data_IF_509876471038
#
_entry.id   IF_509876471038
#
_cell.length_a   1.000
_cell.length_b   1.000
_cell.length_c   1.000
_cell.angle_alpha   90.00
_cell.angle_beta   90.00
_cell.angle_gamma   90.00
#
_symmetry.space_group_name_H-M   'P 1'
#
loop_
_entity.id
_entity.type
_entity.pdbx_description
1 polymer ?
#
# COMPACT_ATOMS: atom_id res chain seq x y z
N UNK A 1 -26.85 29.61 1.47
CA UNK A 1 -27.35 28.83 0.26
C UNK A 1 -26.89 27.68 0.46
N UNK A 2 -28.16 26.78 -0.16
CA UNK A 2 -27.76 25.14 0.24
C UNK A 2 -27.31 24.85 -1.12
N UNK A 3 -25.83 23.99 -0.22
CA UNK A 3 -24.91 23.18 -1.88
C UNK A 3 -25.77 22.03 -2.44
N UNK A 4 -25.70 21.58 -3.18
CA UNK A 4 -25.96 20.53 -4.10
C UNK A 4 -25.29 19.00 -3.59
N UNK A 5 -25.75 18.19 -3.51
CA UNK A 5 -24.91 17.10 -2.94
C UNK A 5 -23.60 16.85 -3.58
N UNK A 6 -23.66 16.98 -4.97
CA UNK A 6 -22.54 16.82 -5.74
C UNK A 6 -21.33 18.14 -5.45
N UNK A 7 -21.68 18.82 -4.87
CA UNK A 7 -20.91 20.33 -4.83
C UNK A 7 -20.28 19.88 -3.16
N UNK A 8 -21.07 19.33 -2.74
CA UNK A 8 -20.86 18.73 -0.94
C UNK A 8 -19.57 17.74 -0.93
N UNK A 9 -20.05 17.02 -2.08
CA UNK A 9 -18.69 16.15 -2.22
C UNK A 9 -17.59 16.03 -2.88
N UNK A 10 -17.47 16.86 -3.91
CA UNK A 10 -16.44 17.87 -4.21
C UNK A 10 -15.88 18.54 -3.31
N UNK A 11 -16.33 19.19 -2.77
CA UNK A 11 -15.41 19.85 -1.05
C UNK A 11 -15.04 18.83 -0.14
N UNK A 12 -15.48 17.59 0.20
CA UNK A 12 -14.84 16.20 0.82
C UNK A 12 -13.56 15.83 0.41
N UNK A 13 -13.82 15.65 -0.95
CA UNK A 13 -12.79 15.02 -1.72
C UNK A 13 -11.80 15.61 -1.86
N UNK A 14 -11.99 16.88 -2.19
CA UNK A 14 -11.01 18.18 -1.99
C UNK A 14 -9.90 18.09 -0.77
N UNK A 15 -10.79 17.89 0.19
CA UNK A 15 -10.34 18.00 1.76
C UNK A 15 -9.53 16.50 1.61
N UNK A 16 -10.35 15.91 1.41
CA UNK A 16 -9.33 14.32 1.61
C UNK A 16 -8.11 13.87 1.21
N UNK A 17 -8.13 14.60 -0.28
CA UNK A 17 -7.08 14.27 -1.39
C UNK A 17 -5.49 15.53 -1.14
N UNK A 18 -6.21 16.78 0.01
CA UNK A 18 -4.91 17.51 -0.15
C UNK A 18 -4.74 17.73 1.84
N UNK A 19 -5.67 16.87 2.75
CA UNK A 19 -5.54 16.67 4.07
C UNK A 19 -3.50 16.64 4.52
N UNK A 20 -3.39 15.42 3.99
CA UNK A 20 -1.27 14.91 3.86
C UNK A 20 -0.69 16.21 3.33
N UNK A 21 -1.04 17.04 2.63
CA UNK A 21 -0.13 18.36 2.35
C UNK A 21 0.59 19.05 3.25
N UNK A 22 -1.39 19.45 3.55
CA UNK A 22 -1.43 20.37 4.42
C UNK A 22 -1.87 20.59 6.14
N UNK A 23 -1.85 19.51 6.73
CA UNK A 23 -2.58 19.17 7.70
C UNK A 23 -3.06 20.24 8.76
N UNK A 24 -2.65 21.24 8.97
CA UNK A 24 -2.71 22.57 9.72
C UNK A 24 -3.35 23.56 8.92
N UNK A 25 -3.63 23.50 7.52
CA UNK A 25 -4.10 24.80 6.96
C UNK A 25 -5.15 24.01 6.02
N UNK A 26 -5.59 22.69 5.65
CA UNK A 26 -6.59 22.27 5.10
C UNK A 26 -7.74 23.35 4.76
N UNK A 27 -8.03 23.70 6.40
CA UNK A 27 -9.54 24.49 6.32
C UNK A 27 -9.13 26.08 5.31
N UNK A 28 -8.39 26.66 6.07
CA UNK A 28 -8.28 27.98 5.40
C UNK A 28 -7.49 27.18 3.66
N UNK A 29 -7.00 26.38 3.31
CA UNK A 29 -6.83 26.44 1.74
C UNK A 29 -8.15 25.47 0.98
N UNK A 30 -9.20 25.01 2.02
CA UNK A 30 -10.38 24.88 1.34
C UNK A 30 -11.29 25.83 1.15
N UNK A 31 -11.52 26.98 2.58
CA UNK A 31 -12.09 28.28 1.88
C UNK A 31 -11.66 29.03 0.51
N UNK A 32 -10.37 29.47 0.68
CA UNK A 32 -9.78 29.56 -0.49
C UNK A 32 -10.49 29.45 -1.84
N UNK A 33 -9.92 28.04 -1.82
CA UNK A 33 -10.07 27.36 -3.14
C UNK A 33 -11.80 27.43 -3.55
N UNK A 34 -12.48 27.17 -2.34
CA UNK A 34 -13.93 27.17 -3.44
C UNK A 34 -14.93 28.28 -2.78
N UNK A 35 -13.97 29.37 -2.32
CA UNK A 35 -14.56 30.90 -1.81
C UNK A 35 -15.97 30.87 -1.03
N UNK A 36 -15.54 29.40 0.00
CA UNK A 36 -16.60 29.43 1.00
C UNK A 36 -16.12 30.08 2.29
N UNK A 37 -17.03 29.95 3.53
CA UNK A 37 -16.81 30.11 4.85
C UNK A 37 -15.97 29.51 5.95
N UNK A 38 -15.54 29.95 6.42
CA UNK A 38 -14.70 28.40 7.22
C UNK A 38 -15.91 27.78 8.12
N UNK A 39 -16.90 28.67 8.81
CA UNK A 39 -17.72 27.30 9.84
C UNK A 39 -18.44 26.34 8.68
N UNK A 40 -18.42 26.64 6.77
CA UNK A 40 -19.17 25.57 6.40
C UNK A 40 -17.79 24.51 6.16
N UNK A 41 -16.27 25.15 5.99
CA UNK A 41 -16.13 23.75 5.93
C UNK A 41 -15.83 23.12 6.89
N UNK A 42 -15.44 23.12 8.24
CA UNK A 42 -15.46 23.00 9.60
C UNK A 42 -16.90 21.88 9.92
N UNK A 43 -18.02 22.46 9.23
CA UNK A 43 -19.09 20.92 8.73
C UNK A 43 -18.50 20.15 8.19
N UNK A 44 -17.98 20.27 7.23
CA UNK A 44 -17.92 18.78 6.21
C UNK A 44 -16.64 18.36 6.72
N UNK A 45 -15.90 18.81 7.47
CA UNK A 45 -14.63 18.39 8.35
C UNK A 45 -15.66 17.33 9.33
N UNK A 46 -15.91 17.94 10.04
CA UNK A 46 -17.07 17.27 11.47
C UNK A 46 -17.42 16.04 10.84
N UNK A 47 -18.28 16.13 9.40
CA UNK A 47 -18.82 14.81 8.81
C UNK A 47 -17.71 13.98 8.80
N UNK A 48 -16.80 14.42 7.86
CA UNK A 48 -15.62 13.23 7.77
C UNK A 48 -14.86 12.56 9.20
N UNK A 49 -14.77 13.31 9.94
CA UNK A 49 -14.73 12.69 11.23
C UNK A 49 -15.43 11.80 12.22
N UNK A 50 -16.94 12.02 12.02
CA UNK A 50 -17.84 11.45 12.34
C UNK A 50 -18.13 9.99 11.58
N UNK A 51 -18.04 10.38 10.40
CA UNK A 51 -17.50 9.36 9.56
C UNK A 51 -16.82 8.38 9.69
N UNK A 52 -15.64 8.75 10.31
CA UNK A 52 -14.11 7.84 10.90
C UNK A 52 -13.42 8.24 9.40
N UNK A 53 -13.64 9.00 8.66
CA UNK A 53 -12.50 9.31 7.44
C UNK A 53 -11.02 9.81 7.54
N UNK A 54 -11.48 11.17 8.64
CA UNK A 54 -10.27 11.80 9.19
C UNK A 54 -10.68 12.11 10.47
N UNK A 55 -9.16 12.28 11.20
CA UNK A 55 -9.02 12.57 12.32
C UNK A 55 -8.70 14.28 12.44
N UNK A 56 -8.55 14.02 13.80
CA UNK A 56 -8.12 15.97 14.58
C UNK A 56 -7.09 15.36 15.81
N UNK A 57 -5.82 15.06 15.85
CA UNK A 57 -4.89 14.84 16.73
C UNK A 57 -4.59 16.20 17.61
N UNK A 58 -4.64 16.99 16.65
CA UNK A 58 -3.87 18.57 17.02
C UNK A 58 -4.51 19.44 18.12
N UNK A 59 -4.69 19.76 18.55
CA UNK A 59 -4.99 21.34 19.02
C UNK A 59 -5.81 21.80 18.27
N UNK A 60 -6.72 22.91 18.56
CA UNK A 60 -7.82 24.43 17.22
C UNK A 60 -6.38 24.93 16.61
N UNK A 61 -4.97 25.30 17.16
CA UNK A 61 -4.67 26.03 17.10
C UNK A 61 -3.46 25.25 15.54
N UNK A 62 -2.87 24.14 16.21
CA UNK A 62 -2.26 23.51 15.10
C UNK A 62 -3.36 21.93 15.20
N UNK A 63 -4.54 21.54 14.16
CA UNK A 63 -5.32 20.57 14.36
C UNK A 63 -4.58 19.49 13.96
N UNK A 64 -3.95 19.50 12.79
CA UNK A 64 -3.33 18.32 12.58
C UNK A 64 -4.00 17.34 11.56
N UNK A 65 -4.69 17.58 10.77
CA UNK A 65 -5.59 17.05 10.57
C UNK A 65 -5.09 15.24 9.87
N UNK A 66 -5.64 14.32 10.18
CA UNK A 66 -4.60 12.95 9.00
C UNK A 66 -6.16 12.21 8.61
N UNK A 67 -5.78 11.71 7.77
CA UNK A 67 -6.61 10.37 7.28
C UNK A 67 -6.59 9.15 8.55
N UNK A 68 -7.80 8.54 8.97
CA UNK A 68 -7.57 7.55 9.69
C UNK A 68 -7.35 6.07 8.75
N UNK A 69 -6.31 6.17 9.57
CA UNK A 69 -5.65 4.61 8.73
C UNK A 69 -6.14 3.43 9.91
N UNK A 70 -6.49 2.51 9.34
CA UNK A 70 -6.63 0.87 9.84
C UNK A 70 -5.52 0.04 9.54
N UNK A 71 -4.86 -0.57 10.34
CA UNK A 71 -3.59 -1.41 10.16
C UNK A 71 -4.44 -2.85 10.66
N UNK A 72 -4.01 -4.08 9.77
CA UNK A 72 -4.21 -5.11 10.17
C UNK A 72 -3.17 -6.44 10.08
N UNK A 73 -2.55 -6.94 10.97
CA UNK A 73 -1.80 -7.35 11.17
C UNK A 73 -1.47 -9.50 11.21
N UNK A 74 -1.00 -10.03 10.34
CA UNK A 74 -1.04 -11.40 10.55
C UNK A 74 0.56 -12.22 10.38
N UNK A 75 0.77 -12.93 11.23
CA UNK A 75 1.82 -13.51 11.43
C UNK A 75 1.79 -15.16 11.15
N UNK A 76 2.77 -16.01 10.39
CA UNK A 76 3.16 -17.46 10.13
C UNK A 76 4.12 -17.70 10.21
N UNK A 77 4.65 -19.22 10.92
CA UNK A 77 5.23 -19.78 10.46
C UNK A 77 5.17 -20.02 8.83
N UNK A 78 6.37 -19.96 8.08
CA UNK A 78 6.16 -19.91 6.38
C UNK A 78 6.62 -21.77 6.66
N UNK A 79 5.56 -22.41 6.20
CA UNK A 79 5.30 -23.75 6.40
C UNK A 79 4.44 -24.53 5.95
N UNK A 80 3.72 -25.11 4.89
CA UNK A 80 2.31 -25.48 4.34
C UNK A 80 1.49 -24.04 4.21
N UNK A 81 1.87 -22.78 3.70
CA UNK A 81 1.15 -22.10 3.27
C UNK A 81 0.76 -21.97 2.13
N UNK A 82 -0.83 -21.38 2.09
CA UNK A 82 -0.90 -21.33 0.35
C UNK A 82 -1.37 -19.81 0.43
N UNK A 83 -1.30 -19.25 -0.61
CA UNK A 83 -1.25 -17.24 -1.19
C UNK A 83 -2.99 -17.14 -1.19
N UNK A 84 -3.03 -18.15 -2.14
CA UNK A 84 -4.76 -17.84 -2.31
C UNK A 84 -5.51 -18.28 -1.17
N UNK A 85 -5.27 -19.14 -0.22
CA UNK A 85 -5.84 -19.44 0.98
C UNK A 85 -5.63 -18.14 2.39
N UNK A 86 -4.54 -17.44 2.30
CA UNK A 86 -3.71 -16.24 2.59
C UNK A 86 -4.86 -15.44 2.65
N UNK A 87 -5.06 -15.02 1.03
CA UNK A 87 -5.71 -13.50 0.78
C UNK A 87 -7.06 -14.19 0.75
N UNK A 88 -7.57 -15.07 0.34
CA UNK A 88 -9.45 -15.20 0.75
C UNK A 88 -9.62 -15.28 2.29
N UNK A 89 -8.65 -15.71 3.04
CA UNK A 89 -8.98 -15.69 4.17
C UNK A 89 -8.95 -14.09 5.17
N UNK A 90 -8.03 -13.61 4.78
CA UNK A 90 -7.73 -12.20 5.43
C UNK A 90 -7.80 -10.92 4.47
N UNK A 91 -7.27 -10.77 3.28
CA UNK A 91 -7.34 -9.42 2.94
C UNK A 91 -8.66 -9.32 1.93
N UNK A 92 -9.53 -10.27 0.94
CA UNK A 92 -10.75 -10.21 0.41
C UNK A 92 -12.10 -10.18 1.19
N UNK A 93 -12.01 -10.00 2.34
CA UNK A 93 -13.05 -9.99 3.22
C UNK A 93 -13.01 -8.33 3.54
N UNK A 94 -11.94 -7.80 3.68
CA UNK A 94 -11.35 -6.32 4.32
C UNK A 94 -11.62 -5.29 2.72
N UNK A 95 -11.51 -5.60 2.03
CA UNK A 95 -11.38 -4.99 0.51
C UNK A 95 -12.79 -4.93 0.05
N UNK A 96 -14.19 -5.75 0.23
CA UNK A 96 -15.15 -6.00 -0.21
C UNK A 96 -15.76 -4.71 -0.75
N UNK A 97 -15.88 -3.39 -0.62
CA UNK A 97 -16.05 -2.09 -0.78
C UNK A 97 -15.46 -1.75 -2.29
N UNK A 98 -14.35 -2.39 -2.25
CA UNK A 98 -13.49 -1.90 -3.33
C UNK A 98 -13.94 -1.63 -4.91
N UNK A 99 -13.60 -1.65 -5.65
CA UNK A 99 -13.82 -1.90 -7.19
C UNK A 99 -12.99 -3.37 -7.64
N UNK A 100 -13.83 -4.01 -8.66
CA UNK A 100 -13.41 -5.32 -8.56
C UNK A 100 -12.05 -5.52 -9.18
N UNK A 101 -11.45 -4.47 -10.07
CA UNK A 101 -10.51 -4.02 -10.77
C UNK A 101 -9.20 -3.98 -9.85
N UNK A 102 -9.30 -2.88 -9.00
CA UNK A 102 -8.75 -2.84 -7.60
C UNK A 102 -8.04 -4.22 -6.53
N UNK A 103 -9.22 -4.66 -6.29
CA UNK A 103 -9.30 -6.42 -5.75
C UNK A 103 -8.76 -7.55 -6.73
N UNK A 104 -8.45 -7.34 -8.13
CA UNK A 104 -7.66 -8.38 -8.78
C UNK A 104 -6.14 -7.82 -8.80
N UNK A 105 -6.00 -6.63 -8.44
CA UNK A 105 -4.76 -6.25 -8.67
C UNK A 105 -3.84 -6.26 -7.60
N UNK A 106 -4.15 -6.40 -6.52
CA UNK A 106 -4.29 -6.69 -4.91
C UNK A 106 -4.15 -7.87 -4.91
N UNK A 107 -5.30 -8.70 -5.24
CA UNK A 107 -4.91 -10.51 -5.14
C UNK A 107 -3.41 -10.86 -5.72
N UNK A 108 -3.55 -10.17 -7.43
CA UNK A 108 -2.63 -10.25 -8.13
C UNK A 108 -1.17 -10.55 -7.18
N UNK A 109 -0.98 -9.04 -6.89
CA UNK A 109 0.71 -8.62 -6.34
C UNK A 109 0.74 -9.36 -5.00
N UNK A 110 -0.44 -9.45 -3.65
CA UNK A 110 -0.19 -10.20 -2.91
C UNK A 110 0.31 -11.52 -3.12
N UNK A 111 -0.32 -12.38 -3.89
CA UNK A 111 -0.27 -13.88 -4.32
C UNK A 111 1.64 -14.41 -4.80
N UNK A 112 1.64 -13.25 -5.38
CA UNK A 112 3.31 -12.87 -6.42
C UNK A 112 4.40 -12.93 -5.20
N UNK A 113 4.06 -11.85 -4.19
CA UNK A 113 4.42 -11.28 -3.00
C UNK A 113 4.89 -12.56 -2.05
N UNK A 114 3.59 -12.91 -1.99
CA UNK A 114 3.49 -14.40 -1.31
C UNK A 114 4.34 -15.70 -1.16
N UNK A 115 3.63 -16.35 -2.64
CA UNK A 115 4.47 -16.86 -3.26
C UNK A 115 6.27 -16.84 -3.19
N UNK A 116 6.60 -15.72 -3.43
CA UNK A 116 8.05 -15.25 -3.45
C UNK A 116 8.54 -15.82 -2.15
N UNK A 117 7.95 -15.47 -1.00
CA UNK A 117 8.31 -16.09 0.33
C UNK A 117 7.98 -17.55 0.41
N UNK A 118 6.88 -18.08 0.03
CA UNK A 118 6.88 -19.60 0.10
C UNK A 118 7.95 -20.31 -0.49
N UNK A 119 8.07 -20.10 -1.92
CA UNK A 119 9.17 -21.20 -2.83
C UNK A 119 10.47 -21.01 -2.79
N UNK A 120 11.21 -19.29 -2.26
CA UNK A 120 12.26 -18.48 -2.45
C UNK A 120 12.81 -18.52 -1.51
N UNK A 121 11.87 -17.60 -0.04
CA UNK A 121 12.75 -17.11 0.70
C UNK A 121 13.76 -17.63 1.77
N UNK A 122 13.23 -18.99 1.48
CA UNK A 122 14.04 -19.66 3.19
C UNK A 122 13.90 -19.24 4.60
N UNK A 123 12.57 -18.35 4.84
CA UNK A 123 12.46 -17.84 5.70
C UNK A 123 11.68 -18.66 6.77
N UNK A 124 12.07 -18.73 7.63
CA UNK A 124 11.03 -19.02 9.34
C UNK A 124 9.63 -18.51 9.30
N UNK A 125 9.49 -17.09 8.92
CA UNK A 125 8.28 -16.30 9.10
C UNK A 125 8.04 -15.43 7.90
N UNK A 126 6.91 -15.85 8.04
CA UNK A 126 6.01 -14.58 7.23
C UNK A 126 4.77 -14.09 7.76
N UNK A 127 5.13 -12.61 8.07
CA UNK A 127 4.03 -11.09 8.47
C UNK A 127 3.52 -10.46 7.18
N UNK A 128 2.39 -10.20 6.96
CA UNK A 128 1.20 -9.68 6.29
C UNK A 128 0.89 -8.61 6.93
N UNK A 129 0.75 -7.16 5.97
CA UNK A 129 0.18 -6.06 6.50
C UNK A 129 -0.79 -5.88 6.03
N UNK A 130 -1.84 -5.22 6.02
CA UNK A 130 -2.45 -4.26 5.18
C UNK A 130 -3.50 -3.11 6.09
N UNK A 131 -2.76 -2.31 5.37
CA UNK A 131 -2.92 -0.62 5.75
C UNK A 131 -4.11 -0.18 4.49
N UNK A 132 -4.88 0.43 5.10
CA UNK A 132 -6.12 1.49 4.68
C UNK A 132 -6.54 2.27 5.31
N UNK A 133 -6.34 3.42 4.61
CA UNK A 133 -7.13 4.37 4.55
C UNK A 133 -7.97 4.62 3.41
N UNK A 134 -8.87 6.25 3.61
CA UNK A 134 -9.56 6.37 2.39
C UNK A 134 -8.97 6.54 1.23
N UNK A 135 -7.80 6.85 0.60
CA UNK A 135 -6.97 6.92 -0.58
C UNK A 135 -5.94 5.87 -1.18
N UNK A 136 -5.93 5.10 -0.12
CA UNK A 136 -4.83 4.14 -0.48
C UNK A 136 -5.24 2.19 0.65
N UNK A 137 -4.68 1.64 -0.70
CA UNK A 137 -4.34 0.35 -0.50
C UNK A 137 -2.95 0.06 -0.28
N UNK A 138 -2.39 0.13 1.14
CA UNK A 138 -1.04 -0.77 1.10
C UNK A 138 -0.94 -1.92 1.39
N UNK A 139 -0.44 -3.28 0.97
CA UNK A 139 0.38 -4.43 1.57
C UNK A 139 1.38 -5.07 1.20
N UNK A 140 1.38 -4.71 2.86
CA UNK A 140 3.46 -5.29 3.00
C UNK A 140 3.38 -6.98 3.40
N UNK A 141 4.42 -7.29 2.69
CA UNK A 141 4.99 -9.15 2.80
C UNK A 141 6.05 -8.95 3.13
N UNK A 142 6.40 -9.65 4.56
CA UNK A 142 7.74 -9.01 5.14
C UNK A 142 8.20 -10.56 5.75
N UNK A 143 8.97 -10.94 5.48
CA UNK A 143 9.87 -12.47 5.94
C UNK A 143 11.38 -12.38 6.37
N UNK A 144 12.04 -13.45 6.82
CA UNK A 144 13.51 -13.30 7.89
C UNK A 144 13.90 -14.35 7.08
N UNK A 145 14.30 -14.53 5.54
CA UNK A 145 14.45 -15.03 4.85
C UNK A 145 15.81 -14.21 4.34
N UNK A 146 16.34 -15.14 3.62
CA UNK A 146 17.79 -15.10 2.73
C UNK A 146 17.84 -13.05 1.95
N UNK A 147 16.89 -12.79 1.66
CA UNK A 147 16.67 -11.54 1.11
C UNK A 147 16.78 -11.59 -0.35
N UNK A 148 16.16 -11.19 -1.25
CA UNK A 148 16.04 -11.37 -3.01
C UNK A 148 17.28 -11.16 -3.55
N UNK A 149 17.58 -10.04 -3.44
CA UNK A 149 19.52 -9.32 -3.75
C UNK A 149 20.45 -10.40 -3.40
N UNK A 150 20.68 -10.96 -1.97
CA UNK A 150 21.35 -11.69 -2.00
C UNK A 150 21.42 -13.26 -2.67
N UNK A 151 20.13 -13.20 -3.09
CA UNK A 151 19.78 -15.08 -3.52
C UNK A 151 19.94 -14.36 -4.99
N UNK A 152 19.75 -13.57 -5.73
CA UNK A 152 20.25 -13.48 -7.06
C UNK A 152 21.45 -13.20 -7.34
N UNK A 153 22.30 -12.53 -6.46
CA UNK A 153 23.63 -12.39 -6.53
C UNK A 153 23.98 -13.64 -6.32
N UNK A 154 23.61 -14.70 -5.44
CA UNK A 154 24.47 -16.57 -5.31
C UNK A 154 24.37 -17.02 -6.72
N UNK A 155 23.14 -17.01 -7.07
CA UNK A 155 22.54 -17.47 -8.68
C UNK A 155 23.33 -16.85 -10.23
N UNK A 156 23.31 -16.09 -9.62
CA UNK A 156 24.19 -15.29 -11.21
C UNK A 156 25.32 -14.81 -11.15
N UNK A 157 26.09 -15.32 -9.31
CA UNK A 157 27.68 -15.59 -9.30
C UNK A 157 28.45 -14.06 -9.22
N UNK A 158 27.09 -12.74 -9.28
CA UNK A 158 27.70 -11.63 -9.20
C UNK A 158 28.15 -11.21 -7.88
N UNK A 159 29.43 -10.07 -8.29
CA UNK A 159 30.46 -9.34 -7.40
C UNK A 159 29.66 -8.82 -6.32
N UNK A 160 28.59 -7.92 -6.85
CA UNK A 160 27.85 -7.22 -5.60
C UNK A 160 26.45 -7.31 -5.55
N UNK A 161 25.40 -7.14 -4.25
CA UNK A 161 23.96 -7.36 -4.43
C UNK A 161 23.13 -6.03 -5.03
N UNK A 162 23.97 -5.26 -4.96
CA UNK A 162 23.83 -4.28 -6.24
C UNK A 162 23.50 -4.17 -7.85
N UNK A 163 23.79 -4.44 -8.38
CA UNK A 163 24.00 -5.80 -9.32
C UNK A 163 22.70 -6.59 -9.36
N UNK A 164 22.39 -7.28 -8.52
CA UNK A 164 21.00 -7.85 -8.72
C UNK A 164 19.91 -7.37 -8.74
N UNK A 165 19.54 -5.61 -8.28
CA UNK A 165 18.90 -5.12 -8.38
C UNK A 165 18.81 -4.49 -10.39
N UNK A 166 19.86 -4.54 -10.94
CA UNK A 166 19.42 -4.55 -12.54
C UNK A 166 18.80 -5.58 -13.08
N UNK A 167 19.69 -7.21 -12.56
CA UNK A 167 18.92 -8.26 -12.94
C UNK A 167 17.49 -8.61 -12.79
N UNK A 168 17.06 -7.94 -11.77
CA UNK A 168 15.44 -7.61 -10.96
C UNK A 168 14.62 -6.96 -11.86
N UNK A 169 14.99 -5.27 -12.31
CA UNK A 169 14.65 -4.79 -13.00
C UNK A 169 14.26 -5.46 -14.95
N UNK A 170 15.60 -5.84 -14.83
CA UNK A 170 15.21 -6.37 -16.65
C UNK A 170 13.83 -7.39 -16.32
N UNK A 171 13.29 -8.42 -15.24
CA UNK A 171 12.16 -9.01 -15.41
C UNK A 171 13.00 -10.76 -15.45
N UNK A 172 11.77 -11.61 -15.93
CA UNK A 172 12.19 -12.80 -16.01
C UNK A 172 13.68 -13.63 -15.38
N UNK A 173 13.86 -13.32 -14.39
CA UNK A 173 14.56 -13.69 -13.76
C UNK A 173 14.27 -14.93 -12.56
N UNK A 174 14.64 -16.04 -12.70
CA UNK A 174 13.88 -17.14 -11.71
C UNK A 174 15.20 -17.94 -11.25
N UNK A 175 15.18 -18.56 -10.14
CA UNK A 175 16.24 -19.44 -9.55
C UNK A 175 15.60 -21.13 -9.87
N UNK A 176 14.32 -20.99 -10.26
CA UNK A 176 13.28 -22.29 -10.69
C UNK A 176 12.80 -22.27 -11.75
N UNK A 177 13.07 -22.32 -13.36
CA UNK A 177 12.57 -21.77 -14.22
C UNK A 177 11.37 -22.79 -14.64
N UNK A 178 11.23 -24.19 -14.31
CA UNK A 178 10.70 -24.99 -14.37
C UNK A 178 9.11 -25.07 -13.43
N UNK A 179 9.24 -24.33 -12.69
CA UNK A 179 8.13 -23.35 -12.51
C UNK A 179 7.29 -22.40 -12.12
N UNK A 180 8.62 -21.26 -12.12
CA UNK A 180 7.98 -19.50 -12.38
C UNK A 180 8.56 -19.07 -13.48
N UNK A 181 8.28 -18.48 -14.03
CA UNK A 181 8.58 -17.69 -15.38
C UNK A 181 9.29 -16.42 -14.63
N UNK A 182 9.71 -16.36 -13.66
CA UNK A 182 10.45 -15.15 -12.93
C UNK A 182 10.01 -13.84 -13.55
N UNK A 183 8.51 -13.71 -13.94
CA UNK A 183 8.19 -12.15 -13.92
C UNK A 183 7.16 -11.67 -13.22
N UNK A 184 6.93 -12.66 -11.92
CA UNK A 184 6.44 -12.37 -10.78
C UNK A 184 6.25 -10.98 -10.39
N UNK A 185 7.43 -10.77 -9.89
CA UNK A 185 8.20 -9.13 -9.19
C UNK A 185 7.83 -8.16 -10.03
N UNK A 186 8.25 -8.57 -11.41
CA UNK A 186 8.26 -7.28 -12.52
C UNK A 186 7.03 -6.78 -13.02
N UNK A 187 5.95 -7.72 -12.93
CA UNK A 187 4.84 -7.77 -13.56
C UNK A 187 4.21 -6.60 -12.27
N UNK A 188 4.32 -7.40 -10.94
CA UNK A 188 4.10 -6.56 -9.99
C UNK A 188 4.32 -4.86 -9.54
N UNK A 189 5.76 -4.97 -9.87
CA UNK A 189 5.90 -3.68 -10.12
C UNK A 189 5.76 -3.07 -10.90
N UNK A 190 4.76 -3.00 -12.02
CA UNK A 190 4.47 -2.40 -12.82
C UNK A 190 2.89 -1.99 -12.71
N UNK A 191 2.00 -2.95 -12.29
CA UNK A 191 0.65 -2.91 -11.94
C UNK A 191 0.09 -2.06 -11.03
N UNK A 192 1.31 -1.53 -9.76
CA UNK A 192 1.21 -0.91 -8.79
C UNK A 192 1.37 0.64 -8.85
N UNK A 193 0.48 1.49 -8.14
CA UNK A 193 1.30 2.62 -8.04
C UNK A 193 2.67 2.95 -7.51
N UNK A 194 2.71 2.26 -6.32
CA UNK A 194 3.97 2.23 -6.05
C UNK A 194 4.22 0.86 -5.54
N UNK A 195 5.47 0.90 -6.17
CA UNK A 195 5.92 -0.90 -5.21
C UNK A 195 7.36 -0.58 -4.72
N UNK A 196 7.72 -1.65 -3.74
CA UNK A 196 9.22 -1.51 -2.95
C UNK A 196 9.47 -2.52 -2.31
N UNK A 197 10.69 -3.22 -2.74
CA UNK A 197 11.17 -4.05 -1.77
C UNK A 197 12.27 -3.26 -1.06
N UNK A 198 12.32 -3.54 0.08
CA UNK A 198 13.44 -3.43 0.83
C UNK A 198 13.96 -4.79 1.25
N UNK A 199 15.17 -5.10 0.82
CA UNK A 199 16.21 -6.56 1.44
C UNK A 199 17.61 -5.63 2.17
N UNK A 200 17.86 -6.27 2.92
CA UNK A 200 18.93 -5.48 3.93
C UNK A 200 19.52 -4.30 3.70
N UNK A 201 20.62 -3.86 3.76
CA UNK A 201 20.85 -2.61 3.12
C UNK A 201 20.83 -1.77 1.50
N UNK A 202 19.87 -2.74 0.91
CA UNK A 202 19.17 -1.83 -0.37
C UNK A 202 17.94 -1.83 -0.46
N UNK A 203 17.54 -1.04 -1.33
CA UNK A 203 15.85 -0.74 -1.64
C UNK A 203 16.16 -0.70 -3.75
N UNK A 204 14.91 -1.55 -3.96
CA UNK A 204 14.30 -1.49 -5.13
C UNK A 204 12.56 -0.71 -4.80
N UNK A 205 12.73 0.64 -5.96
CA UNK A 205 11.65 1.26 -6.33
C UNK A 205 11.12 0.74 -7.47
N UNK A 206 9.53 0.17 -7.89
CA UNK A 206 8.87 0.67 -9.06
C UNK A 206 8.28 1.21 -9.28
N UNK A 207 8.29 1.70 -10.61
CA UNK A 207 7.59 2.61 -11.43
C UNK A 207 6.91 2.19 -12.74
#
# INVERSE_FOLDING_TARGET
>A
MKFTEEVIELIKNYIISNISKNPNKITQQTCEYFQITTPTVLKYINELIKSKIIEKPGSNRYPNYQLVKTVHEWQYPNQNLEEDILWSKHLSPLLGELNNNIKELCQYGFTEMVNNVIDHSNAKKLIIELILDYLHVEIRVIDDGVGVFQKIKKALGLEYSKQAILELAKGKFTSDPENHSGEGIFFTSRVFDTFMIVSHKLSFVGF
#
